data_IF_928602676968
#
_entry.id   IF_928602676968
#
_cell.length_a   1.000
_cell.length_b   1.000
_cell.length_c   1.000
_cell.angle_alpha   90.00
_cell.angle_beta   90.00
_cell.angle_gamma   90.00
#
_symmetry.space_group_name_H-M   'P 1'
#
loop_
_entity.id
_entity.type
_entity.pdbx_description
1 polymer ?
#
# COMPACT_ATOMS: atom_id res chain seq x y z
N UNK A 1 -0.89 -0.75 10.96
CA UNK A 1 -0.95 -1.00 9.44
C UNK A 1 -1.86 -0.14 9.33
N UNK A 2 -1.93 1.07 8.46
CA UNK A 2 -3.08 1.60 8.21
C UNK A 2 -3.06 2.07 6.30
N UNK A 3 -4.18 2.11 5.87
CA UNK A 3 -4.53 2.54 4.04
C UNK A 3 -5.11 3.27 4.25
N UNK A 4 -5.09 4.34 3.44
CA UNK A 4 -6.07 5.36 3.17
C UNK A 4 -6.65 4.77 2.17
N UNK A 5 -7.79 5.51 1.64
CA UNK A 5 -9.25 5.11 1.28
C UNK A 5 -9.34 6.96 0.42
N UNK A 6 -10.25 6.85 -1.04
CA UNK A 6 -10.61 7.60 -1.45
C UNK A 6 -9.34 8.40 -2.62
N UNK A 7 -9.45 9.36 -2.36
CA UNK A 7 -8.65 10.52 -3.55
C UNK A 7 -7.70 10.60 -3.21
N UNK A 8 -6.60 10.35 -3.70
CA UNK A 8 -5.11 10.76 -3.78
C UNK A 8 -4.39 11.59 -4.59
N UNK A 9 -3.92 12.71 -4.09
CA UNK A 9 -3.10 13.21 -5.25
C UNK A 9 -1.58 12.51 -5.35
N UNK A 10 -0.82 12.62 -6.66
CA UNK A 10 0.25 12.28 -7.00
C UNK A 10 1.13 12.98 -5.45
N UNK A 11 2.33 11.99 -5.28
CA UNK A 11 3.06 12.41 -4.08
C UNK A 11 2.82 11.64 -2.49
N UNK A 12 1.33 11.80 -2.73
CA UNK A 12 0.86 11.15 -1.23
C UNK A 12 0.79 10.06 -0.62
N UNK A 13 1.14 9.55 0.74
CA UNK A 13 0.96 8.27 0.91
C UNK A 13 -0.18 7.22 1.02
N UNK A 14 -0.52 6.49 0.33
CA UNK A 14 -1.08 5.70 0.28
C UNK A 14 -1.15 5.02 1.72
N UNK A 15 -0.45 4.34 2.18
CA UNK A 15 -0.10 3.00 3.68
C UNK A 15 0.87 3.78 4.07
N UNK A 16 0.80 3.33 5.84
CA UNK A 16 2.06 3.46 6.36
C UNK A 16 1.64 2.25 7.46
N UNK A 17 3.01 1.73 7.39
CA UNK A 17 3.72 0.88 8.27
C UNK A 17 4.53 1.07 9.26
N UNK A 18 4.05 0.72 10.65
CA UNK A 18 5.16 0.77 11.64
C UNK A 18 5.16 -0.16 12.65
N UNK A 19 6.45 -0.63 12.64
CA UNK A 19 6.79 -1.76 13.38
C UNK A 19 7.90 -1.13 14.84
N UNK A 20 7.65 -1.49 15.67
CA UNK A 20 9.02 -1.81 16.53
C UNK A 20 9.49 -3.26 17.31
N UNK A 21 10.42 -3.68 17.31
CA UNK A 21 11.00 -4.71 17.87
C UNK A 21 12.25 -3.90 18.67
N UNK A 22 12.44 -4.83 19.95
CA UNK A 22 14.15 -4.81 20.81
C UNK A 22 15.39 -4.87 20.06
N UNK A 23 15.48 -5.54 18.54
CA UNK A 23 16.43 -5.32 17.66
C UNK A 23 16.10 -4.78 16.63
N UNK A 24 16.61 -3.85 15.70
CA UNK A 24 16.56 -3.29 14.18
C UNK A 24 15.97 -4.46 13.49
N UNK A 25 16.95 -5.77 13.18
CA UNK A 25 16.63 -6.86 12.49
C UNK A 25 15.23 -7.46 12.30
N UNK A 26 14.54 -7.67 13.51
CA UNK A 26 13.44 -8.25 14.05
C UNK A 26 12.66 -6.66 13.30
N UNK A 27 12.32 -5.98 13.73
CA UNK A 27 11.64 -4.83 13.04
C UNK A 27 11.77 -4.61 11.46
N UNK A 28 12.93 -4.67 10.57
CA UNK A 28 12.68 -4.30 9.37
C UNK A 28 12.46 -5.81 8.57
N UNK A 29 12.85 -6.63 9.28
CA UNK A 29 12.60 -8.45 8.55
C UNK A 29 10.88 -7.75 8.46
N UNK A 30 10.05 -8.21 9.76
CA UNK A 30 8.54 -7.24 10.16
C UNK A 30 8.08 -6.71 8.94
N UNK A 31 8.67 -5.60 9.44
CA UNK A 31 8.08 -4.28 8.01
C UNK A 31 7.95 -4.63 6.80
N UNK A 32 9.33 -5.34 6.35
CA UNK A 32 9.09 -5.88 4.58
C UNK A 32 8.39 -7.03 4.41
N UNK A 33 7.99 -7.76 5.36
CA UNK A 33 6.89 -8.89 5.56
C UNK A 33 5.45 -8.31 5.40
N UNK A 34 5.58 -7.45 6.11
CA UNK A 34 4.18 -7.14 6.29
C UNK A 34 3.69 -6.37 4.88
N UNK A 35 4.32 -5.37 4.40
CA UNK A 35 3.82 -4.49 2.96
C UNK A 35 3.82 -5.73 2.08
N UNK A 36 4.74 -6.94 1.86
CA UNK A 36 4.49 -7.70 0.91
C UNK A 36 3.04 -8.75 1.22
N UNK A 37 2.64 -9.23 2.65
CA UNK A 37 1.47 -9.42 3.02
C UNK A 37 0.32 -8.91 2.24
N UNK A 38 0.50 -7.55 2.44
CA UNK A 38 -0.75 -6.49 2.42
C UNK A 38 -0.72 -6.31 1.00
N UNK A 39 0.09 -6.61 0.15
CA UNK A 39 -0.27 -6.81 -1.39
C UNK A 39 -1.11 -7.72 -2.19
N UNK A 40 -0.76 -8.73 -1.05
CA UNK A 40 -1.46 -10.00 -2.24
C UNK A 40 -2.68 -10.29 -1.15
N UNK A 41 -2.79 -9.75 0.08
CA UNK A 41 -3.84 -10.52 0.77
C UNK A 41 -5.20 -9.63 0.93
N UNK A 42 -4.88 -8.59 0.44
CA UNK A 42 -5.90 -7.77 0.74
C UNK A 42 -6.24 -6.89 -0.75
N UNK A 43 -7.32 -7.12 -1.53
CA UNK A 43 -7.82 -6.74 -2.55
C UNK A 43 -7.91 -5.19 -2.43
N UNK A 44 -6.44 -4.77 -3.09
CA UNK A 44 -6.54 -2.76 -3.36
C UNK A 44 -6.51 -2.92 -4.96
N UNK A 45 -7.47 -1.88 -5.32
CA UNK A 45 -7.62 -1.58 -6.83
C UNK A 45 -7.62 0.05 -6.43
N UNK A 46 -6.95 0.75 -7.66
CA UNK A 46 -6.52 2.38 -8.10
C UNK A 46 -7.43 2.90 -9.10
N UNK A 47 -8.15 3.42 -8.66
CA UNK A 47 -8.62 4.15 -10.36
C UNK A 47 -7.61 5.83 -10.28
N UNK A 48 -6.76 5.08 -11.74
CA UNK A 48 -6.09 6.30 -12.04
C UNK A 48 -6.90 6.60 -13.24
N UNK A 49 -6.72 8.49 -12.97
CA UNK A 49 -7.05 9.53 -13.76
C UNK A 49 -6.48 10.63 -14.71
N UNK A 50 -6.57 10.38 -15.85
CA UNK A 50 -5.86 11.55 -16.84
C UNK A 50 -6.97 12.17 -17.62
N UNK A 51 -6.11 13.44 -18.31
CA UNK A 51 -7.27 13.91 -18.68
C UNK A 51 -8.31 13.58 -19.90
N UNK A 52 -7.93 12.26 -20.48
CA UNK A 52 -8.59 11.82 -21.54
C UNK A 52 -9.25 10.51 -20.78
N UNK A 53 -9.60 10.21 -19.56
CA UNK A 53 -9.89 8.74 -19.21
C UNK A 53 -9.62 8.92 -17.57
N UNK A 54 -9.80 7.04 -17.45
CA UNK A 54 -9.54 6.73 -16.13
C UNK A 54 -9.63 5.06 -16.08
N UNK A 55 -8.77 5.08 -15.71
CA UNK A 55 -8.96 3.17 -15.60
C UNK A 55 -8.65 2.67 -14.36
N UNK A 56 -9.23 1.24 -13.59
CA UNK A 56 -8.89 0.75 -12.44
C UNK A 56 -7.86 -0.73 -12.97
N UNK A 57 -6.99 -0.30 -12.00
CA UNK A 57 -5.93 -1.46 -11.62
C UNK A 57 -5.67 -2.53 -10.53
N UNK A 58 -5.65 -3.43 -10.23
CA UNK A 58 -5.87 -3.96 -9.45
C UNK A 58 -5.37 -5.88 -9.39
N UNK A 59 -5.72 -6.37 -8.42
CA UNK A 59 -5.44 -8.44 -8.65
C UNK A 59 -6.33 -8.37 -9.63
N UNK A 60 -5.74 -8.83 -11.02
CA UNK A 60 -6.82 -9.59 -11.72
C UNK A 60 -7.53 -8.77 -12.99
N UNK A 61 -6.13 -7.23 -13.48
CA UNK A 61 -6.75 -6.78 -14.46
C UNK A 61 -5.37 -6.92 -15.06
#
# INVERSE_FOLDING_TARGET
ISHRVGRLQVGEASVVIAVAAPHRRQALEACAYAIERLKVTIPIWKREVWADGSEWIGLGS
#
